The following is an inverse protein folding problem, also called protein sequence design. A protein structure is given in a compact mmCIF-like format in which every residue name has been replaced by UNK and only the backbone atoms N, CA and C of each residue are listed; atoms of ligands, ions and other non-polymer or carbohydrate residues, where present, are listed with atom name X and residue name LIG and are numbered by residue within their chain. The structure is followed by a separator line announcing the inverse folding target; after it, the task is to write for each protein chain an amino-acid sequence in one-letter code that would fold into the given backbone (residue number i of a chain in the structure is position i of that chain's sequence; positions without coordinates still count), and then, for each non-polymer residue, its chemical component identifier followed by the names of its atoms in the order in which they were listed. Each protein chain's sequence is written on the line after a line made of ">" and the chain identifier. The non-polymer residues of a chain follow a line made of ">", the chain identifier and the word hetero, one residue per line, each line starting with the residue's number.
data_IF_225543635839
#
_entry.id   IF_225543635839
#
_cell.length_a   1.000
_cell.length_b   1.000
_cell.length_c   1.000
_cell.angle_alpha   90.00
_cell.angle_beta   90.00
_cell.angle_gamma   90.00
#
_symmetry.space_group_name_H-M   'P 1'
#
loop_
_entity.id
_entity.type
_entity.pdbx_description
1 polymer ?
#
# COMPACT_ATOMS: atom_id res chain seq x y z
N UNK A 1 -1.81 -21.60 -4.49
CA UNK A 1 -2.36 -19.90 -4.77
C UNK A 1 -1.14 -19.78 -5.50
N UNK A 2 -1.50 -19.24 -7.12
CA UNK A 2 -0.31 -19.00 -7.51
C UNK A 2 0.23 -17.65 -7.49
N UNK A 3 -0.70 -16.44 -7.10
CA UNK A 3 0.34 -15.04 -6.21
C UNK A 3 0.91 -15.40 -5.08
N UNK A 4 0.48 -16.64 -4.35
CA UNK A 4 1.09 -16.26 -3.09
C UNK A 4 2.78 -17.19 -3.50
N UNK A 5 2.96 -18.11 -4.31
CA UNK A 5 4.20 -18.79 -4.88
C UNK A 5 4.68 -17.77 -5.97
N UNK A 6 3.94 -16.69 -6.58
CA UNK A 6 5.27 -15.62 -7.26
C UNK A 6 6.00 -14.74 -6.60
N UNK A 7 4.85 -14.35 -5.44
CA UNK A 7 5.73 -13.28 -4.56
C UNK A 7 6.91 -14.45 -3.19
N UNK A 8 6.67 -15.48 -3.29
CA UNK A 8 7.45 -16.21 -2.88
C UNK A 8 8.57 -16.03 -3.36
N UNK A 9 8.42 -16.69 -4.56
CA UNK A 9 10.11 -16.79 -5.29
C UNK A 9 10.61 -15.45 -5.90
N UNK A 10 9.97 -14.47 -5.81
CA UNK A 10 10.66 -13.00 -6.02
C UNK A 10 11.56 -13.06 -4.96
N UNK A 11 10.96 -13.57 -3.88
CA UNK A 11 11.55 -13.12 -2.42
C UNK A 11 12.70 -14.06 -2.34
N UNK A 12 12.39 -15.21 -2.49
CA UNK A 12 13.63 -16.39 -2.69
C UNK A 12 15.28 -16.09 -3.63
N UNK A 13 14.37 -15.81 -4.65
CA UNK A 13 15.35 -15.33 -6.20
C UNK A 13 16.12 -14.22 -5.63
N UNK A 14 15.85 -13.13 -4.98
CA UNK A 14 16.24 -12.17 -4.81
C UNK A 14 17.70 -11.96 -3.07
N UNK A 15 16.97 -13.13 -2.65
CA UNK A 15 17.94 -13.64 -0.97
C UNK A 15 19.23 -14.53 -2.13
N UNK A 16 18.75 -15.63 -2.64
CA UNK A 16 19.95 -16.17 -3.36
C UNK A 16 20.81 -15.47 -3.92
N UNK A 17 20.42 -14.11 -5.12
CA UNK A 17 21.41 -13.04 -5.48
C UNK A 17 21.92 -12.09 -4.61
N UNK A 18 21.80 -12.20 -3.36
CA UNK A 18 22.01 -10.86 -2.42
C UNK A 18 21.82 -9.67 -2.39
N UNK A 19 20.41 -9.57 -2.89
CA UNK A 19 19.83 -8.36 -3.71
C UNK A 19 18.66 -8.11 -2.68
N UNK A 20 18.61 -9.06 -1.45
CA UNK A 20 17.45 -8.74 -0.61
C UNK A 20 17.35 -7.84 0.04
N UNK A 21 18.43 -7.32 0.58
CA UNK A 21 18.63 -5.73 1.37
C UNK A 21 18.56 -4.61 0.36
N UNK A 22 18.21 -4.98 -0.43
CA UNK A 22 17.94 -3.87 -1.94
C UNK A 22 16.72 -3.94 -2.50
N UNK A 23 15.85 -4.65 -1.76
CA UNK A 23 14.34 -4.85 -3.04
C UNK A 23 13.94 -4.77 -2.03
N UNK A 24 12.33 -3.52 -2.45
CA UNK A 24 11.01 -3.70 -2.05
C UNK A 24 10.24 -4.05 -2.54
N UNK A 25 9.44 -5.32 -2.19
CA UNK A 25 7.85 -5.33 -3.13
C UNK A 25 6.65 -5.02 -2.42
N UNK A 26 5.95 -4.52 -2.87
CA UNK A 26 4.85 -3.80 -2.72
C UNK A 26 3.67 -4.32 -3.60
N UNK A 27 3.21 -5.16 -2.86
CA UNK A 27 1.60 -6.14 -3.32
C UNK A 27 0.66 -5.08 -3.42
N UNK A 28 -0.65 -4.72 -3.96
CA UNK A 28 -1.09 -3.78 -4.23
C UNK A 28 -2.50 -4.45 -5.57
N UNK A 29 -3.63 -3.52 -5.32
CA UNK A 29 -4.81 -4.14 -6.60
C UNK A 29 -5.02 -2.87 -6.93
N UNK A 30 -4.90 -2.63 -8.41
CA UNK A 30 -6.08 -1.49 -8.67
C UNK A 30 -7.56 -1.37 -8.83
N UNK A 31 -7.96 -2.40 -8.71
CA UNK A 31 -9.23 -2.67 -8.24
C UNK A 31 -9.60 -2.65 -6.35
N UNK A 32 -9.73 -1.61 -6.51
CA UNK A 32 -10.68 -1.01 -5.16
C UNK A 32 -12.31 -1.57 -4.97
N UNK A 33 -12.86 -1.71 -3.65
CA UNK A 33 -14.20 -2.17 -4.04
C UNK A 33 -15.19 -1.01 -3.65
N UNK A 34 -15.94 -0.45 -4.02
CA UNK A 34 -17.04 0.08 -2.88
C UNK A 34 -18.17 -0.60 -2.73
N UNK A 35 -19.09 0.13 -2.19
CA UNK A 35 -20.38 -1.11 -1.99
C UNK A 35 -20.84 -1.76 -3.20
N UNK A 36 -21.64 -2.82 -2.93
CA UNK A 36 -22.24 -3.73 -4.03
C UNK A 36 -23.20 -2.48 -4.94
N UNK A 37 -22.64 -2.58 -6.68
CA UNK A 37 -23.74 -1.83 -7.14
C UNK A 37 -24.80 -2.26 -7.54
N UNK A 38 -25.79 -1.64 -8.27
CA UNK A 38 -27.30 -2.09 -8.30
C UNK A 38 -27.15 -2.96 -10.01
N UNK A 39 -25.88 -3.44 -10.21
CA UNK A 39 -25.73 -4.38 -11.04
C UNK A 39 -24.90 -5.97 -10.57
N UNK A 40 -24.85 -6.20 -9.53
CA UNK A 40 -24.19 -7.06 -8.58
C UNK A 40 -22.57 -7.05 -8.99
N UNK A 41 -22.27 -5.87 -9.78
CA UNK A 41 -20.85 -5.27 -10.06
C UNK A 41 -20.52 -4.49 -8.36
N UNK A 42 -19.21 -4.07 -8.86
CA UNK A 42 -18.61 -3.13 -7.96
C UNK A 42 -17.98 -2.19 -8.89
N UNK A 43 -18.08 -0.82 -8.13
CA UNK A 43 -17.27 0.34 -9.15
C UNK A 43 -15.88 1.02 -8.68
N UNK A 44 -15.37 0.95 -9.17
CA UNK A 44 -13.42 1.00 -9.18
C UNK A 44 -13.79 2.12 -7.75
N UNK A 45 -13.44 1.79 -6.51
CA UNK A 45 -13.23 2.38 -5.23
C UNK A 45 -11.63 2.55 -5.20
N UNK A 46 -11.31 3.95 -4.09
CA UNK A 46 -10.16 4.41 -4.03
C UNK A 46 -8.81 4.11 -2.60
N UNK A 47 -9.65 3.10 -1.82
CA UNK A 47 -8.92 2.51 -0.98
C UNK A 47 -9.19 0.96 -0.46
N UNK A 48 -7.84 0.40 -0.90
CA UNK A 48 -7.45 -1.09 -1.32
C UNK A 48 -6.47 -1.22 0.21
N UNK A 49 -6.43 -2.53 -0.26
CA UNK A 49 -4.86 -3.21 1.04
C UNK A 49 -3.62 -3.02 0.12
N UNK A 50 -3.04 -2.56 1.12
CA UNK A 50 -0.93 -2.53 0.50
C UNK A 50 -0.49 -3.66 1.45
N UNK A 51 0.25 -4.62 0.92
CA UNK A 51 1.56 -4.79 1.14
C UNK A 51 2.67 -4.81 0.92
N UNK A 52 3.58 -4.69 1.99
CA UNK A 52 4.84 -4.29 1.84
C UNK A 52 5.78 -5.06 2.81
N UNK A 53 7.00 -5.59 1.54
CA UNK A 53 8.16 -6.75 2.48
C UNK A 53 9.19 -6.08 1.56
N UNK A 54 10.48 -6.68 2.30
CA UNK A 54 11.76 -6.11 1.56
C UNK A 54 12.40 -6.38 2.81
N UNK A 55 14.13 -6.79 2.47
CA UNK A 55 15.50 -6.98 3.50
C UNK A 55 15.33 -5.54 4.48
N UNK A 56 14.87 -4.30 4.09
CA UNK A 56 14.70 -3.25 5.08
C UNK A 56 13.84 -2.61 4.89
N UNK A 57 12.76 -3.32 5.18
CA UNK A 57 11.21 -2.59 5.62
C UNK A 57 11.44 -3.43 7.29
N UNK A 58 10.96 -2.37 7.36
CA UNK A 58 10.51 -2.45 9.01
C UNK A 58 8.81 -3.43 9.27
N UNK A 59 9.11 -4.69 9.04
CA UNK A 59 8.06 -6.00 8.88
C UNK A 59 7.35 -5.49 10.29
N UNK A 60 6.29 -6.48 10.39
CA UNK A 60 5.35 -6.70 11.69
C UNK A 60 4.71 -5.64 12.18
N UNK A 61 4.26 -4.70 10.79
CA UNK A 61 3.36 -3.43 11.37
C UNK A 61 2.19 -4.19 10.77
N UNK A 62 1.26 -3.90 11.20
CA UNK A 62 -0.19 -3.94 10.70
C UNK A 62 -0.84 -2.70 10.51
N UNK A 63 -1.13 -2.17 9.55
CA UNK A 63 -1.64 -0.50 10.11
C UNK A 63 -2.81 -0.82 10.96
N UNK A 64 -3.77 0.24 11.15
CA UNK A 64 -5.14 0.62 12.38
C UNK A 64 -6.10 -0.02 11.48
N UNK A 65 -6.90 -0.36 11.61
CA UNK A 65 -8.28 -1.45 11.16
C UNK A 65 -9.35 0.22 10.29
N UNK A 66 -10.02 0.43 9.17
CA UNK A 66 -11.10 1.23 9.39
C UNK A 66 -11.68 1.05 10.43
N UNK A 67 -12.17 2.03 11.14
CA UNK A 67 -13.19 2.27 12.29
C UNK A 67 -14.45 2.38 11.20
N UNK A 68 -15.79 2.15 12.17
CA UNK A 68 -16.59 2.27 11.55
C UNK A 68 -17.80 3.96 10.83
N UNK A 69 -16.87 4.69 11.58
CA UNK A 69 -17.01 5.95 11.32
C UNK A 69 -16.27 6.57 10.52
N UNK A 70 -15.14 6.04 9.81
CA UNK A 70 -14.16 5.90 8.65
C UNK A 70 -14.85 5.26 7.42
N UNK A 71 -15.49 3.96 7.52
CA UNK A 71 -16.73 3.10 6.89
C UNK A 71 -17.90 4.29 6.45
N UNK A 72 -18.55 4.63 7.72
CA UNK A 72 -19.20 5.90 6.99
C UNK A 72 -19.49 6.86 6.59
N UNK A 73 -18.26 7.49 6.48
CA UNK A 73 -17.69 8.41 5.58
C UNK A 73 -17.62 8.10 4.22
N UNK A 74 -18.68 8.47 3.80
CA UNK A 74 -18.66 7.87 2.23
C UNK A 74 -19.12 9.37 1.16
N UNK A 75 -18.17 9.43 0.22
CA UNK A 75 -19.02 10.36 -1.02
C UNK A 75 -20.38 9.40 -1.90
N UNK A 76 -21.40 9.52 -1.63
CA UNK A 76 -21.72 8.18 -2.85
C UNK A 76 -21.56 7.33 -2.08
N UNK A 77 -21.52 6.18 -2.78
CA UNK A 77 -20.92 4.99 -2.72
C UNK A 77 -18.94 4.70 -2.51
N UNK A 78 -18.70 5.83 -2.51
CA UNK A 78 -17.11 6.43 -2.56
C UNK A 78 -16.60 5.85 -1.07
N UNK A 79 -15.72 5.13 -0.27
CA UNK A 79 -15.32 5.47 0.99
C UNK A 79 -13.98 6.63 0.74
N UNK A 80 -14.10 7.56 1.62
CA UNK A 80 -13.46 9.05 1.50
C UNK A 80 -12.10 8.92 2.45
N UNK A 81 -12.01 8.30 3.81
CA UNK A 81 -11.35 8.31 4.71
C UNK A 81 -10.75 6.79 4.81
N UNK A 82 -9.29 6.84 4.48
CA UNK A 82 -8.38 5.82 4.54
C UNK A 82 -8.00 5.62 5.70
N UNK A 83 -7.79 4.66 6.57
CA UNK A 83 -6.56 4.39 7.99
C UNK A 83 -5.35 4.95 7.93
N UNK A 84 -5.24 4.34 6.70
CA UNK A 84 -3.45 5.33 6.08
C UNK A 84 -3.83 5.76 4.58
N UNK A 85 -3.20 6.72 4.35
CA UNK A 85 -2.95 7.67 3.20
C UNK A 85 -2.07 6.86 2.15
N UNK A 86 -2.85 6.46 1.13
CA UNK A 86 -1.34 5.72 -0.12
C UNK A 86 -0.48 6.20 -0.37
N UNK A 87 -0.65 7.53 0.09
CA UNK A 87 0.93 8.48 -0.80
C UNK A 87 1.88 9.08 0.63
N UNK A 88 1.62 8.26 1.59
CA UNK A 88 2.54 8.36 2.73
C UNK A 88 3.17 7.25 2.96
N UNK A 89 2.67 5.86 2.32
CA UNK A 89 3.27 4.64 1.80
C UNK A 89 4.11 4.93 0.92
N UNK A 90 3.80 4.95 -0.51
CA UNK A 90 4.64 5.52 -1.73
C UNK A 90 5.75 6.47 -1.64
N UNK A 91 5.30 6.80 -0.97
CA UNK A 91 6.74 8.33 -0.27
C UNK A 91 7.75 7.67 0.37
N UNK A 92 7.64 7.04 1.76
CA UNK A 92 8.54 6.26 2.71
C UNK A 92 9.11 5.57 1.69
N UNK A 93 8.36 4.97 0.71
CA UNK A 93 9.43 3.86 -0.44
C UNK A 93 10.02 4.55 -1.13
N UNK A 94 9.81 5.79 -1.93
CA UNK A 94 10.66 6.71 -2.89
C UNK A 94 11.54 7.08 -1.85
N UNK A 95 11.58 7.67 -0.57
CA UNK A 95 12.53 7.69 0.00
C UNK A 95 13.69 6.60 0.67
N UNK A 96 12.95 5.60 1.07
CA UNK A 96 14.03 4.56 0.97
C UNK A 96 14.72 4.04 -0.03
N UNK A 97 14.50 4.28 -1.42
CA UNK A 97 14.93 4.19 -2.38
C UNK A 97 16.00 4.96 -2.70
N UNK A 98 16.06 6.19 -2.40
CA UNK A 98 17.07 7.67 -2.25
C UNK A 98 16.43 9.10 -2.94
N UNK A 99 15.44 8.83 -3.07
CA UNK A 99 14.77 9.81 -4.31
C UNK A 99 13.73 11.00 -3.57
N UNK A 100 13.41 11.76 -3.90
CA UNK A 100 12.32 12.74 -3.70
C UNK A 100 11.05 12.10 -4.04
N UNK A 101 10.20 12.04 -3.50
CA UNK A 101 8.45 12.07 -4.30
C UNK A 101 7.67 12.95 -4.22
N UNK A 102 8.25 13.87 -4.58
CA UNK A 102 7.70 15.35 -5.22
C UNK A 102 7.59 15.40 -6.52
N UNK A 103 8.30 14.92 -7.57
CA UNK A 103 8.02 14.28 -8.72
C UNK A 103 6.59 13.54 -9.26
N UNK A 104 6.40 12.55 -8.00
CA UNK A 104 5.19 11.43 -8.57
C UNK A 104 4.07 11.89 -7.22
N UNK A 105 4.63 12.52 -6.34
CA UNK A 105 2.86 12.91 -5.24
C UNK A 105 3.07 14.48 -5.42
N UNK A 106 2.32 14.99 -6.34
CA UNK A 106 2.19 16.22 -6.55
C UNK A 106 1.13 16.96 -5.87
N UNK A 107 0.19 16.38 -4.73
CA UNK A 107 -0.47 16.85 -4.05
C UNK A 107 0.14 17.42 -2.50
N UNK A 108 -0.55 18.25 -2.17
CA UNK A 108 0.08 18.49 -0.35
C UNK A 108 -0.67 17.79 0.89
N UNK A 109 -0.51 17.47 1.79
CA UNK A 109 -0.74 16.92 2.99
C UNK A 109 -0.10 16.16 3.16
N UNK A 110 -0.04 14.99 2.57
CA UNK A 110 0.71 13.39 2.87
C UNK A 110 1.71 13.65 4.04
N UNK A 111 2.00 12.40 4.44
CA UNK A 111 3.14 12.50 5.43
C UNK A 111 4.68 11.42 5.38
N UNK A 112 5.26 11.61 5.15
CA UNK A 112 6.41 10.34 4.63
C UNK A 112 7.37 10.37 6.04
N UNK A 113 6.80 10.41 7.46
CA UNK A 113 7.72 10.76 8.40
C UNK A 113 7.18 9.66 9.86
N UNK A 114 5.83 9.41 9.80
CA UNK A 114 5.00 8.57 10.48
C UNK A 114 4.81 7.30 10.48
N UNK A 115 4.77 6.52 9.00
CA UNK A 115 4.60 4.87 9.16
C UNK A 115 5.96 4.12 9.97
N UNK A 116 7.04 4.98 9.62
CA UNK A 116 8.43 4.15 9.84
C UNK A 116 8.47 2.76 9.38
N UNK A 117 8.50 2.79 7.68
CA UNK A 117 8.20 1.57 7.34
C UNK A 117 9.51 0.79 6.86
N UNK A 118 11.13 1.48 6.60
CA UNK A 118 12.27 1.16 6.34
C UNK A 118 13.02 1.43 7.48
N UNK A 119 14.33 0.68 7.92
CA UNK A 119 15.05 0.69 8.45
C UNK A 119 16.07 1.80 8.29
#
# INVERSE_FOLDING_TARGET
>A
NSVNNGVRYIAEVNKALGLWDRTIILVTSEFARTFENSSEGDDHGHIHPLFIMGGKVNGRQVTPAQTNQKIASTQGSYLTSPAVDTRNVIAQIIAAMGYSAAPVIQDSGYDTTNLNLFL
#
